data_IF_724492396428
#
_entry.id   IF_724492396428
#
_cell.length_a   1.000
_cell.length_b   1.000
_cell.length_c   1.000
_cell.angle_alpha   90.00
_cell.angle_beta   90.00
_cell.angle_gamma   90.00
#
_symmetry.space_group_name_H-M   'P 1'
#
loop_
_entity.id
_entity.type
_entity.pdbx_description
1 polymer ?
#
# COMPACT_ATOMS: atom_id res chain seq x y z
N UNK A 1 7.27 9.70 -3.75
CA UNK A 1 8.20 8.32 -2.43
C UNK A 1 7.94 7.44 -3.12
N UNK A 2 9.08 6.90 -2.97
CA UNK A 2 8.61 5.58 -4.13
C UNK A 2 9.30 4.12 -3.49
N UNK A 3 8.68 3.21 -3.20
CA UNK A 3 8.85 1.85 -1.66
C UNK A 3 8.69 1.00 -2.19
N UNK A 4 8.76 -0.15 -1.20
CA UNK A 4 7.93 -1.43 -1.34
C UNK A 4 6.78 -1.63 -0.17
N UNK A 5 5.95 -1.52 -0.29
CA UNK A 5 4.67 -2.02 0.96
C UNK A 5 4.82 -3.30 1.19
N UNK A 6 5.51 -3.35 2.59
CA UNK A 6 4.77 -4.73 3.25
C UNK A 6 3.50 -5.12 3.98
N UNK A 7 3.10 -6.22 4.27
CA UNK A 7 1.90 -6.71 5.19
C UNK A 7 2.16 -6.50 6.70
N UNK A 8 1.65 -6.81 7.66
CA UNK A 8 2.02 -6.96 9.03
C UNK A 8 2.88 -7.68 9.67
N UNK A 9 3.00 -8.86 8.39
CA UNK A 9 3.86 -10.03 8.53
C UNK A 9 5.15 -10.12 8.19
N UNK A 10 5.21 -8.49 7.39
CA UNK A 10 6.40 -8.52 6.47
C UNK A 10 6.96 -8.97 5.60
N UNK A 11 5.63 -9.75 4.31
CA UNK A 11 5.78 -10.28 3.54
C UNK A 11 5.77 -8.77 2.06
N UNK A 12 6.49 -8.93 1.31
CA UNK A 12 6.09 -8.01 0.24
C UNK A 12 4.83 -8.15 -0.69
N UNK A 13 4.07 -6.88 -0.67
CA UNK A 13 2.56 -6.96 -0.91
C UNK A 13 2.41 -6.04 -2.53
N UNK A 14 2.98 -4.98 -2.25
CA UNK A 14 2.97 -3.73 -3.42
C UNK A 14 4.17 -3.39 -3.47
N UNK A 15 3.92 -1.94 -4.69
CA UNK A 15 5.00 -1.05 -4.98
C UNK A 15 4.40 0.42 -4.98
N UNK A 16 4.83 1.36 -3.97
CA UNK A 16 4.56 2.54 -4.23
C UNK A 16 5.22 3.51 -5.51
N UNK A 17 4.86 4.22 -6.42
CA UNK A 17 5.55 4.83 -7.33
C UNK A 17 5.14 6.42 -7.33
N UNK A 18 5.64 7.49 -6.75
CA UNK A 18 4.87 8.43 -6.78
C UNK A 18 3.82 8.31 -5.31
N UNK A 19 2.50 8.73 -6.31
CA UNK A 19 0.92 8.42 -5.36
C UNK A 19 0.34 7.29 -5.68
N UNK A 20 0.65 6.66 -6.44
CA UNK A 20 0.13 5.04 -7.07
C UNK A 20 0.99 4.25 -6.11
N UNK A 21 -0.16 3.45 -5.86
CA UNK A 21 -0.21 2.03 -5.48
C UNK A 21 -0.25 1.07 -6.36
N UNK A 22 0.78 0.04 -6.46
CA UNK A 22 0.79 -1.25 -8.07
C UNK A 22 1.05 -2.44 -7.46
N UNK A 23 0.17 -3.44 -7.73
CA UNK A 23 0.61 -4.85 -7.10
C UNK A 23 1.81 -5.22 -7.76
N UNK A 24 2.58 -6.51 -7.48
CA UNK A 24 3.80 -6.90 -7.66
C UNK A 24 4.31 -7.02 -9.23
N UNK A 25 2.67 -7.22 -10.04
CA UNK A 25 2.69 -7.59 -11.83
C UNK A 25 2.69 -6.05 -12.46
N UNK A 26 2.60 -5.15 -11.43
CA UNK A 26 2.61 -3.73 -12.48
C UNK A 26 0.98 -3.40 -12.28
N UNK A 27 0.26 -3.56 -11.78
CA UNK A 27 -1.05 -3.16 -12.55
C UNK A 27 -1.22 -2.22 -10.92
N UNK A 28 -2.08 -1.36 -11.07
CA UNK A 28 -2.17 0.09 -10.71
C UNK A 28 -3.45 -0.44 -9.82
N UNK A 29 -3.25 -0.77 -8.28
CA UNK A 29 -4.58 -0.25 -7.12
C UNK A 29 -5.16 0.25 -7.18
N UNK A 30 -4.42 1.04 -6.09
CA UNK A 30 -4.87 2.01 -5.11
C UNK A 30 -3.78 3.58 -5.48
N UNK A 31 -4.26 4.38 -4.97
CA UNK A 31 -3.94 5.73 -4.59
C UNK A 31 -3.46 5.84 -2.60
N UNK A 32 -2.09 6.28 -2.98
CA UNK A 32 -1.70 6.89 -1.25
C UNK A 32 -1.07 8.34 -1.50
N UNK A 33 -2.17 8.77 -0.22
CA UNK A 33 -1.99 10.09 0.21
C UNK A 33 -1.65 10.34 1.59
N UNK A 34 -0.53 10.53 1.59
CA UNK A 34 -0.09 10.23 3.08
C UNK A 34 0.23 9.36 3.66
N UNK A 35 -0.19 8.71 4.44
CA UNK A 35 -0.65 7.57 4.96
C UNK A 35 -1.99 6.27 4.55
N UNK A 36 -2.84 7.40 3.98
CA UNK A 36 -4.31 6.60 3.59
C UNK A 36 -4.42 5.86 1.98
N UNK A 37 -4.61 5.32 2.11
CA UNK A 37 -4.82 3.97 0.71
C UNK A 37 -6.76 4.60 0.23
N UNK A 38 -7.02 5.23 -0.86
CA UNK A 38 -7.71 5.07 -1.67
C UNK A 38 -7.48 3.83 -2.77
N UNK A 39 -8.95 3.70 -3.07
CA UNK A 39 -9.74 3.51 -4.13
C UNK A 39 -9.66 4.29 -5.51
N UNK A 40 -9.49 4.19 -6.73
CA UNK A 40 -9.77 5.07 -8.01
C UNK A 40 -10.81 5.70 -7.92
N UNK A 41 -12.04 5.31 -7.11
CA UNK A 41 -13.03 6.04 -6.95
C UNK A 41 -13.17 7.25 -5.51
N UNK A 42 -11.80 7.41 -5.02
CA UNK A 42 -11.93 8.15 -4.05
C UNK A 42 -11.74 7.80 -2.71
N UNK A 43 -12.72 6.70 -2.95
CA UNK A 43 -13.31 5.86 -1.10
C UNK A 43 -12.09 5.32 -0.38
N UNK A 44 -11.56 5.83 0.71
CA UNK A 44 -10.41 5.51 1.64
C UNK A 44 -10.68 3.69 2.00
N UNK A 45 -10.08 3.08 2.03
CA UNK A 45 -10.24 1.49 1.75
C UNK A 45 -8.80 1.26 3.37
N UNK A 46 -7.93 1.76 3.71
CA UNK A 46 -6.84 1.60 4.43
C UNK A 46 -5.94 2.71 4.85
N UNK A 47 -4.70 2.34 5.51
CA UNK A 47 -3.59 2.86 6.01
C UNK A 47 -2.47 1.99 6.06
N UNK A 48 -1.57 2.89 6.13
CA UNK A 48 0.03 2.36 6.26
C UNK A 48 0.05 2.83 7.97
N UNK A 49 0.80 1.98 8.47
CA UNK A 49 1.24 2.03 9.98
C UNK A 49 2.26 2.68 10.25
N UNK A 50 2.90 3.30 8.99
CA UNK A 50 4.07 4.78 9.52
C UNK A 50 4.66 4.84 7.58
N UNK A 51 4.28 6.12 7.78
CA UNK A 51 4.95 6.88 6.18
C UNK A 51 6.38 7.10 6.06
N UNK A 52 7.08 6.94 7.63
CA UNK A 52 8.62 7.35 7.69
C UNK A 52 9.47 6.38 7.07
N UNK A 53 10.57 6.39 6.16
CA UNK A 53 11.60 5.45 5.19
C UNK A 53 11.09 4.81 4.32
N UNK A 54 12.27 4.07 3.68
CA UNK A 54 11.63 3.66 2.38
C UNK A 54 10.77 2.37 2.19
N UNK A 55 10.82 1.68 3.06
CA UNK A 55 9.78 0.60 3.17
C UNK A 55 8.41 0.90 4.07
N UNK A 56 7.11 0.60 3.58
CA UNK A 56 5.90 0.70 4.57
C UNK A 56 5.33 -0.66 4.99
N UNK A 57 5.07 -0.02 5.82
CA UNK A 57 4.03 -1.23 6.48
C UNK A 57 2.46 -0.95 6.53
N UNK A 58 2.06 -2.20 5.89
CA UNK A 58 0.38 -1.80 6.47
C UNK A 58 -0.02 -1.91 7.77
N UNK A 59 -1.33 -1.21 7.92
CA UNK A 59 -2.06 -1.40 9.53
C UNK A 59 -2.02 -2.72 9.17
N UNK A 60 -2.27 -3.89 10.38
CA UNK A 60 -2.94 -5.26 10.51
C UNK A 60 -4.41 -5.75 9.87
N UNK A 61 -5.18 -4.32 10.16
CA UNK A 61 -6.64 -4.24 9.57
C UNK A 61 -6.53 -4.31 8.14
N UNK A 62 -5.62 -3.59 7.05
CA UNK A 62 -5.52 -3.20 6.02
C UNK A 62 -4.82 -4.46 5.49
N UNK A 63 -3.76 -5.63 5.38
CA UNK A 63 -3.15 -6.47 5.17
C UNK A 63 -4.15 -7.45 4.47
N UNK A 64 -5.86 -6.98 4.29
CA UNK A 64 -6.99 -7.87 3.53
C UNK A 64 -7.43 -7.39 2.40
N UNK A 65 -6.70 -5.80 2.21
CA UNK A 65 -6.90 -5.46 0.72
C UNK A 65 -5.31 -5.96 -0.21
N UNK A 66 -4.65 -6.43 0.09
CA UNK A 66 -3.81 -6.83 -0.62
C UNK A 66 -3.56 -8.48 -0.64
N UNK A 67 -3.77 -9.26 -1.49
CA UNK A 67 -3.99 -11.09 -1.59
C UNK A 67 -2.94 -11.32 -1.45
N UNK A 68 -2.46 -12.06 -0.12
CA UNK A 68 -0.58 -12.76 0.23
C UNK A 68 -1.07 -13.73 -1.62
N UNK A 69 -0.90 -13.95 -2.76
CA UNK A 69 -1.00 -14.78 -3.65
C UNK A 69 -1.11 -16.39 -3.28
#
# INVERSE_FOLDING_TARGET
MDGNIFNSSGVRVAIVIGSAIFDLKGKKLYDLRGINIYKPSGALVGHLANARGADKYLDKATDKLFPTG
#
